data_IF_551736815379
#
_entry.id   IF_551736815379
#
_cell.length_a   1.000
_cell.length_b   1.000
_cell.length_c   1.000
_cell.angle_alpha   90.00
_cell.angle_beta   90.00
_cell.angle_gamma   90.00
#
_symmetry.space_group_name_H-M   'P 1'
#
loop_
_entity.id
_entity.type
_entity.pdbx_description
1 polymer ?
#
# COMPACT_ATOMS: atom_id res chain seq x y z
N UNK A 1 4.95 4.63 -29.34
CA UNK A 1 4.65 6.03 -28.57
C UNK A 1 3.79 6.06 -28.66
N UNK A 2 2.05 5.54 -29.28
CA UNK A 2 0.98 6.29 -28.91
C UNK A 2 0.66 5.53 -27.55
N UNK A 3 1.37 4.58 -27.26
CA UNK A 3 0.51 3.82 -25.56
C UNK A 3 0.37 4.81 -24.60
N UNK A 4 1.94 5.52 -24.38
CA UNK A 4 2.06 6.00 -23.34
C UNK A 4 1.26 7.51 -22.66
N UNK A 5 0.43 7.80 -23.80
CA UNK A 5 -0.73 9.24 -23.73
C UNK A 5 -2.04 8.54 -22.99
N UNK A 6 -2.48 7.45 -23.73
CA UNK A 6 -3.93 6.78 -22.94
C UNK A 6 -3.79 7.01 -21.68
N UNK A 7 -2.88 5.82 -21.15
CA UNK A 7 -2.48 5.84 -19.59
C UNK A 7 -2.28 6.88 -18.88
N UNK A 8 -1.99 7.78 -19.49
CA UNK A 8 -1.34 8.88 -18.36
C UNK A 8 -2.82 10.09 -18.52
N UNK A 9 -3.39 9.96 -19.41
CA UNK A 9 -5.15 10.79 -19.64
C UNK A 9 -6.22 9.84 -18.68
N UNK A 10 -5.89 9.19 -18.50
CA UNK A 10 -6.74 8.05 -17.93
C UNK A 10 -6.27 8.09 -16.43
N UNK A 11 -4.97 8.00 -15.88
CA UNK A 11 -4.98 8.31 -14.82
C UNK A 11 -5.33 9.72 -14.36
N UNK A 12 -5.08 10.98 -14.82
CA UNK A 12 -5.61 11.98 -14.58
C UNK A 12 -7.36 12.41 -14.27
N UNK A 13 -7.61 11.85 -15.61
CA UNK A 13 -9.09 11.64 -14.85
C UNK A 13 -9.62 11.25 -14.04
N UNK A 14 -8.99 9.95 -13.32
CA UNK A 14 -9.57 9.19 -12.38
C UNK A 14 -9.14 9.66 -11.34
N UNK A 15 -7.53 10.42 -11.30
CA UNK A 15 -7.42 11.59 -9.82
C UNK A 15 -8.39 12.21 -9.29
N UNK A 16 -8.42 13.13 -11.04
CA UNK A 16 -9.71 14.18 -10.79
C UNK A 16 -11.30 13.85 -10.13
N UNK A 17 -11.37 12.67 -10.65
CA UNK A 17 -13.12 12.16 -10.10
C UNK A 17 -13.02 11.85 -8.53
N UNK A 18 -11.62 11.21 -8.26
CA UNK A 18 -11.75 10.53 -6.91
C UNK A 18 -11.74 11.94 -6.13
N UNK A 19 -11.15 13.53 -6.06
CA UNK A 19 -11.10 14.15 -5.68
C UNK A 19 -12.47 15.06 -5.69
N UNK A 20 -13.02 14.76 -6.92
CA UNK A 20 -14.77 15.51 -7.27
C UNK A 20 -15.64 14.71 -5.95
N UNK A 21 -15.64 13.61 -5.82
CA UNK A 21 -16.07 12.58 -5.42
C UNK A 21 -15.91 12.86 -3.35
N UNK A 22 -14.46 13.01 -3.06
CA UNK A 22 -14.10 13.06 -1.66
C UNK A 22 -14.74 15.05 -1.93
N UNK A 23 -14.76 15.43 -2.48
CA UNK A 23 -15.35 17.15 -2.02
C UNK A 23 -16.52 16.85 -1.76
N UNK A 24 -17.58 16.22 -2.78
CA UNK A 24 -18.42 16.21 -2.76
C UNK A 24 -19.59 15.64 -1.70
N UNK A 25 -19.03 14.59 -1.00
CA UNK A 25 -18.77 13.60 0.06
C UNK A 25 -18.74 14.16 1.41
N UNK A 26 -17.70 15.41 1.33
CA UNK A 26 -17.57 16.33 2.53
C UNK A 26 -19.00 17.72 2.34
N UNK A 27 -18.83 18.03 1.09
CA UNK A 27 -20.39 19.36 1.06
C UNK A 27 -21.72 18.41 1.08
N UNK A 28 -21.40 17.12 1.33
CA UNK A 28 -22.97 16.69 1.51
C UNK A 28 -23.05 16.45 3.02
N UNK A 29 -21.95 16.27 3.85
CA UNK A 29 -22.03 16.41 4.99
C UNK A 29 -22.02 17.30 6.09
N UNK A 30 -21.62 18.59 5.24
CA UNK A 30 -21.37 19.72 6.22
C UNK A 30 -23.38 20.40 5.47
N UNK A 31 -23.53 19.50 4.35
CA UNK A 31 -25.27 20.43 4.54
C UNK A 31 -26.31 19.50 5.59
N UNK A 32 -25.90 17.87 5.71
CA UNK A 32 -26.73 17.13 6.24
C UNK A 32 -26.36 17.70 8.10
N UNK A 33 -25.38 18.01 8.13
CA UNK A 33 -25.15 19.10 9.63
C UNK A 33 -26.05 19.74 9.83
N UNK A 34 -25.89 21.14 8.79
CA UNK A 34 -26.86 22.29 9.05
C UNK A 34 -28.28 22.13 9.01
N UNK A 35 -28.54 20.65 8.15
CA UNK A 35 -30.24 20.87 8.12
C UNK A 35 -30.34 20.00 9.39
N UNK A 36 -29.53 18.93 9.71
CA UNK A 36 -29.79 18.39 10.48
C UNK A 36 -30.22 19.13 12.48
N UNK A 37 -29.58 20.17 12.54
CA UNK A 37 -29.55 20.66 13.66
C UNK A 37 -30.50 22.55 13.63
N UNK A 38 -30.88 22.15 12.43
CA UNK A 38 -31.87 23.92 11.98
C UNK A 38 -32.98 23.52 13.13
N UNK A 39 -32.92 24.56 13.75
CA UNK A 39 -34.04 24.53 14.57
C UNK A 39 -33.78 23.36 15.65
N UNK A 40 -32.93 22.80 15.90
CA UNK A 40 -32.43 21.91 17.06
C UNK A 40 -31.97 22.54 18.08
N UNK A 41 -32.69 22.44 19.62
CA UNK A 41 -32.20 22.68 21.05
C UNK A 41 -30.76 21.82 21.23
N UNK A 42 -29.97 22.24 22.38
CA UNK A 42 -29.07 21.21 22.70
C UNK A 42 -29.29 20.14 23.26
N UNK A 43 -30.17 20.11 23.50
CA UNK A 43 -30.07 18.45 23.92
C UNK A 43 -30.71 17.30 23.12
N UNK A 44 -31.57 18.20 21.84
CA UNK A 44 -31.76 17.75 20.58
C UNK A 44 -30.49 17.30 19.67
N UNK A 45 -29.48 18.31 19.72
CA UNK A 45 -28.55 17.97 18.98
C UNK A 45 -27.28 17.34 19.73
N UNK A 46 -27.27 16.95 21.37
CA UNK A 46 -26.55 15.51 21.77
C UNK A 46 -27.11 14.13 21.40
N UNK A 47 -28.59 14.03 21.46
CA UNK A 47 -29.24 13.10 20.79
C UNK A 47 -28.83 12.68 19.74
N UNK A 48 -29.07 14.13 18.12
CA UNK A 48 -28.43 13.32 16.96
C UNK A 48 -27.00 13.05 17.02
N UNK A 49 -26.29 13.80 17.51
CA UNK A 49 -24.44 13.46 17.51
C UNK A 49 -24.57 12.18 18.04
N UNK A 50 -25.58 11.36 19.41
CA UNK A 50 -25.51 10.31 20.12
C UNK A 50 -25.86 9.00 18.42
N UNK A 51 -26.46 9.48 17.93
CA UNK A 51 -27.36 8.63 16.63
C UNK A 51 -26.19 8.46 15.84
N UNK A 52 -25.62 9.99 15.07
CA UNK A 52 -25.13 9.58 14.10
C UNK A 52 -23.61 9.15 14.38
N UNK A 53 -23.17 8.93 15.91
CA UNK A 53 -21.86 8.38 15.83
C UNK A 53 -22.21 6.75 16.03
N UNK A 54 -23.38 6.79 16.66
CA UNK A 54 -24.13 5.08 16.31
C UNK A 54 -23.92 4.41 14.78
N UNK A 55 -24.36 5.02 13.88
CA UNK A 55 -24.40 4.61 12.92
C UNK A 55 -23.47 5.14 11.87
N UNK A 56 -22.24 5.70 12.60
CA UNK A 56 -20.89 5.77 11.72
C UNK A 56 -20.23 4.68 12.40
N UNK A 57 -20.59 4.24 13.75
CA UNK A 57 -19.59 3.29 14.23
C UNK A 57 -20.57 1.42 13.48
N UNK A 58 -21.79 1.55 13.06
CA UNK A 58 -22.06 -0.08 12.48
C UNK A 58 -21.99 0.60 10.74
N UNK A 59 -21.69 2.16 9.69
CA UNK A 59 -20.89 1.26 8.73
C UNK A 59 -19.71 1.35 9.04
N UNK A 60 -18.70 1.82 9.60
CA UNK A 60 -17.46 1.31 9.79
C UNK A 60 -17.44 -0.41 9.92
N UNK A 61 -17.77 -0.76 10.69
CA UNK A 61 -18.10 -1.95 11.15
C UNK A 61 -18.69 -3.04 9.99
N UNK A 62 -19.64 -2.63 9.60
CA UNK A 62 -20.44 -3.43 8.03
C UNK A 62 -19.27 -3.31 6.90
N UNK A 63 -18.61 -2.37 6.70
CA UNK A 63 -17.67 -1.94 5.65
C UNK A 63 -16.21 -3.27 5.82
N UNK A 64 -16.08 -3.43 7.45
CA UNK A 64 -14.93 -3.96 7.80
C UNK A 64 -15.17 -5.44 7.59
N UNK A 65 -16.65 -5.58 7.95
CA UNK A 65 -16.62 -7.22 7.57
C UNK A 65 -17.12 -7.91 6.05
N UNK A 66 -16.80 -6.41 5.71
CA UNK A 66 -17.27 -6.85 3.65
C UNK A 66 -15.74 -6.78 2.95
N UNK A 67 -14.64 -6.47 4.17
CA UNK A 67 -13.35 -6.62 3.54
C UNK A 67 -12.78 -5.19 3.06
N UNK A 68 -13.33 -4.63 3.25
CA UNK A 68 -13.45 -2.98 3.13
C UNK A 68 -13.04 -2.15 4.05
N UNK A 69 -12.16 -2.18 4.95
CA UNK A 69 -11.96 -1.53 6.47
C UNK A 69 -11.66 0.34 5.83
N UNK A 70 -12.72 0.64 6.24
CA UNK A 70 -13.09 2.56 5.76
C UNK A 70 -11.54 3.28 6.29
N UNK A 71 -10.69 3.46 6.37
CA UNK A 71 -9.50 3.91 7.22
C UNK A 71 -10.25 5.36 7.35
N UNK A 72 -10.25 6.07 6.74
CA UNK A 72 -10.78 7.48 6.76
C UNK A 72 -12.19 7.70 7.27
N UNK A 73 -13.28 7.08 7.19
CA UNK A 73 -14.58 6.29 8.10
C UNK A 73 -13.73 6.31 9.34
N UNK A 74 -13.49 5.70 9.78
CA UNK A 74 -13.07 5.30 10.95
C UNK A 74 -11.85 6.56 11.72
N UNK A 75 -11.12 7.06 11.15
CA UNK A 75 -10.37 8.31 11.68
C UNK A 75 -11.74 9.35 12.05
N UNK A 76 -12.27 9.43 11.44
CA UNK A 76 -13.46 10.78 12.07
C UNK A 76 -14.26 10.30 12.69
N UNK A 77 -14.58 9.01 12.50
CA UNK A 77 -15.53 8.48 13.91
C UNK A 77 -14.74 8.56 15.61
N UNK A 78 -13.39 8.51 15.46
CA UNK A 78 -12.34 8.23 16.56
C UNK A 78 -12.72 9.50 16.80
N UNK A 79 -11.96 10.32 16.31
CA UNK A 79 -12.31 12.14 15.94
C UNK A 79 -13.49 12.46 16.66
N UNK A 80 -14.80 12.55 16.31
CA UNK A 80 -15.83 12.54 16.45
C UNK A 80 -16.08 12.30 17.80
N UNK A 81 -15.89 11.10 18.18
CA UNK A 81 -16.30 10.64 19.26
C UNK A 81 -15.49 11.34 20.55
N UNK A 82 -14.20 11.00 20.41
CA UNK A 82 -13.63 12.08 21.57
C UNK A 82 -13.86 13.70 21.48
N UNK A 83 -14.54 14.08 20.28
CA UNK A 83 -14.96 16.04 20.74
C UNK A 83 -16.37 15.44 21.17
N UNK A 84 -17.08 14.75 21.33
CA UNK A 84 -18.53 14.64 21.94
C UNK A 84 -18.90 15.30 22.57
N UNK A 85 -17.88 15.08 23.88
CA UNK A 85 -18.06 16.14 25.20
C UNK A 85 -17.41 17.82 25.40
N UNK A 86 -16.51 17.68 24.32
CA UNK A 86 -15.55 19.19 24.19
C UNK A 86 -16.55 19.86 23.15
N UNK A 87 -16.76 19.73 22.07
CA UNK A 87 -17.41 20.41 20.93
C UNK A 87 -18.57 19.34 20.44
N UNK A 88 -19.70 19.83 20.44
CA UNK A 88 -21.13 18.23 19.95
C UNK A 88 -21.03 19.03 18.65
N UNK A 89 -21.09 20.34 18.25
CA UNK A 89 -21.39 20.91 16.96
C UNK A 89 -19.97 20.40 16.17
N UNK A 90 -18.92 20.43 16.47
CA UNK A 90 -17.93 19.79 15.30
C UNK A 90 -17.88 18.20 15.67
N UNK A 91 -18.26 17.52 16.95
CA UNK A 91 -18.08 15.85 16.75
C UNK A 91 -19.06 15.62 15.75
N UNK A 92 -20.67 16.71 15.56
CA UNK A 92 -21.03 16.20 14.68
C UNK A 92 -20.70 16.31 13.40
N UNK A 93 -20.17 17.40 13.07
CA UNK A 93 -19.81 17.29 11.81
C UNK A 93 -18.86 16.32 11.39
N UNK A 94 -18.21 16.16 12.59
CA UNK A 94 -17.26 14.77 12.30
C UNK A 94 -17.57 13.51 11.88
N UNK A 95 -18.74 13.49 12.78
CA UNK A 95 -19.47 12.09 12.58
C UNK A 95 -20.03 11.73 11.43
N UNK A 96 -20.97 13.19 10.58
CA UNK A 96 -21.21 12.72 8.96
C UNK A 96 -20.01 12.70 8.12
N UNK A 97 -18.89 13.33 8.86
CA UNK A 97 -17.37 12.57 7.95
C UNK A 97 -17.65 11.42 7.53
N UNK A 98 -17.84 10.72 8.67
CA UNK A 98 -17.29 9.45 8.78
C UNK A 98 -18.28 8.85 8.48
N UNK A 99 -19.53 8.67 7.94
CA UNK A 99 -20.84 8.35 7.82
C UNK A 99 -20.85 8.13 6.31
N UNK A 100 -20.09 9.49 5.62
CA UNK A 100 -20.37 9.96 4.34
C UNK A 100 -18.50 9.03 3.93
N UNK A 101 -17.57 9.07 4.50
CA UNK A 101 -16.56 8.59 3.90
C UNK A 101 -16.32 6.95 4.27
N UNK A 102 -17.39 6.93 5.11
CA UNK A 102 -17.48 4.98 5.23
C UNK A 102 -17.76 4.49 3.89
N UNK A 103 -18.34 4.76 2.96
CA UNK A 103 -19.28 4.03 1.96
C UNK A 103 -18.09 4.75 0.65
N UNK A 104 -16.87 5.56 0.72
CA UNK A 104 -16.48 5.98 -0.72
C UNK A 104 -15.95 4.76 -1.30
N UNK A 105 -15.24 3.89 -0.80
CA UNK A 105 -15.08 2.97 -1.24
C UNK A 105 -15.71 2.38 -2.65
N UNK A 106 -16.88 2.21 -2.54
CA UNK A 106 -17.51 1.72 -3.52
C UNK A 106 -17.70 2.76 -4.78
N UNK A 107 -17.35 3.81 -4.51
CA UNK A 107 -17.18 4.88 -5.87
C UNK A 107 -16.02 4.72 -6.60
N UNK A 108 -14.85 4.23 -5.56
CA UNK A 108 -13.51 4.61 -6.35
C UNK A 108 -12.99 3.00 -7.14
N UNK A 109 -12.89 3.77 -8.47
CA UNK A 109 -12.50 2.16 -9.47
C UNK A 109 -11.62 1.46 -8.81
N UNK A 110 -11.75 0.17 -8.74
CA UNK A 110 -11.11 -0.67 -7.89
C UNK A 110 -10.16 -0.64 -9.55
N UNK A 111 -8.73 -0.45 -8.83
CA UNK A 111 -7.59 -0.33 -8.92
C UNK A 111 -6.98 -1.64 -9.44
N UNK A 112 -7.11 -2.42 -9.98
CA UNK A 112 -7.07 -4.34 -10.04
C UNK A 112 -5.32 -4.50 -9.09
N UNK A 113 -6.05 -4.52 -8.04
CA UNK A 113 -4.86 -4.96 -6.75
C UNK A 113 -3.24 -5.60 -7.79
N UNK A 114 -2.54 -4.56 -7.68
CA UNK A 114 -1.32 -4.54 -8.37
C UNK A 114 -0.86 -5.45 -8.75
N UNK A 115 -0.87 -6.38 -9.77
CA UNK A 115 -0.82 -7.95 -10.32
C UNK A 115 0.08 -8.16 -9.44
N UNK A 116 -0.58 -8.63 -7.78
CA UNK A 116 0.74 -9.48 -7.11
C UNK A 116 1.22 -10.77 -8.20
N UNK A 117 2.98 -10.27 -8.10
CA UNK A 117 3.11 -11.21 -9.20
C UNK A 117 3.34 -12.44 -8.84
N UNK A 118 2.49 -13.20 -9.93
CA UNK A 118 1.91 -14.46 -9.63
C UNK A 118 3.55 -15.48 -9.83
N UNK A 119 4.12 -15.43 -8.82
CA UNK A 119 5.34 -15.87 -8.66
C UNK A 119 5.36 -17.39 -9.50
N UNK A 120 5.27 -17.29 -11.04
CA UNK A 120 5.23 -18.19 -11.95
C UNK A 120 6.72 -19.00 -11.80
N UNK A 121 6.51 -20.35 -11.30
CA UNK A 121 7.48 -21.29 -10.79
C UNK A 121 8.23 -21.67 -12.13
N UNK A 122 7.47 -21.37 -13.07
CA UNK A 122 7.97 -21.74 -15.11
C UNK A 122 9.45 -20.62 -14.85
N UNK A 123 9.07 -19.27 -14.27
CA UNK A 123 10.16 -17.93 -14.63
C UNK A 123 10.98 -18.59 -13.36
N UNK A 124 11.14 -19.01 -12.99
CA UNK A 124 12.28 -18.88 -11.98
C UNK A 124 13.27 -20.71 -11.89
N UNK A 125 12.62 -21.48 -13.07
CA UNK A 125 13.05 -22.81 -13.01
C UNK A 125 14.35 -22.30 -13.66
N UNK A 126 14.55 -21.78 -14.69
CA UNK A 126 15.72 -22.02 -15.48
C UNK A 126 16.77 -21.00 -15.32
N UNK A 127 16.35 -20.17 -13.99
CA UNK A 127 17.43 -19.09 -13.38
C UNK A 127 18.45 -20.10 -12.07
N UNK A 128 17.26 -20.70 -11.99
CA UNK A 128 17.78 -22.68 -10.59
C UNK A 128 18.73 -22.98 -11.36
N UNK A 129 18.78 -23.74 -12.60
CA UNK A 129 19.35 -24.88 -13.59
C UNK A 129 20.74 -23.74 -13.48
N UNK A 130 20.71 -22.51 -14.66
CA UNK A 130 21.70 -22.00 -14.86
C UNK A 130 22.82 -21.42 -13.44
N UNK A 131 22.15 -21.72 -12.22
CA UNK A 131 23.23 -21.11 -11.17
C UNK A 131 23.97 -22.87 -11.02
N UNK A 132 22.55 -23.62 -10.61
CA UNK A 132 23.52 -24.99 -10.59
C UNK A 132 24.24 -25.78 -11.80
N UNK A 133 23.98 -25.19 -13.02
CA UNK A 133 24.98 -25.41 -14.30
C UNK A 133 26.68 -24.26 -13.56
N UNK A 134 26.48 -23.55 -13.44
CA UNK A 134 27.63 -22.44 -13.01
C UNK A 134 28.31 -22.88 -11.98
N UNK A 135 27.84 -23.28 -10.47
CA UNK A 135 28.35 -24.40 -9.81
C UNK A 135 29.50 -25.38 -9.80
N UNK A 136 28.14 -26.25 -10.46
CA UNK A 136 28.94 -27.51 -11.10
C UNK A 136 30.20 -27.29 -11.86
N UNK A 137 30.44 -26.20 -13.15
CA UNK A 137 31.25 -26.07 -14.07
C UNK A 137 32.22 -25.12 -13.07
N UNK A 138 32.14 -24.79 -12.44
CA UNK A 138 33.28 -24.06 -11.08
C UNK A 138 33.64 -24.85 -10.16
N UNK A 139 33.25 -25.84 -9.65
CA UNK A 139 33.69 -27.28 -9.08
C UNK A 139 34.75 -27.88 -9.94
N UNK A 140 34.23 -28.73 -11.32
CA UNK A 140 34.92 -28.66 -12.06
C UNK A 140 36.00 -28.22 -12.58
N UNK A 141 35.99 -26.91 -12.77
CA UNK A 141 37.25 -26.19 -13.09
C UNK A 141 38.55 -26.54 -11.68
N UNK A 142 37.57 -25.86 -10.93
CA UNK A 142 38.84 -26.22 -9.44
C UNK A 142 38.92 -27.62 -9.35
N UNK A 143 38.39 -28.54 -9.91
CA UNK A 143 39.34 -30.39 -9.71
C UNK A 143 40.18 -30.48 -10.88
N UNK A 144 39.80 -30.18 -11.83
CA UNK A 144 40.50 -29.94 -12.59
C UNK A 144 41.94 -29.43 -12.79
N UNK A 145 42.33 -28.09 -12.06
CA UNK A 145 43.50 -27.60 -11.71
C UNK A 145 43.87 -27.78 -10.50
N UNK A 146 43.75 -28.75 -9.47
CA UNK A 146 44.44 -29.39 -9.01
C UNK A 146 45.21 -30.43 -9.32
N UNK A 147 44.90 -30.88 -10.67
CA UNK A 147 45.52 -32.09 -11.28
C UNK A 147 46.79 -31.33 -11.58
N UNK A 148 46.46 -30.05 -12.23
CA UNK A 148 47.47 -29.11 -13.10
C UNK A 148 48.18 -28.41 -11.94
N UNK A 149 48.85 -28.90 -11.30
CA UNK A 149 50.15 -28.06 -10.57
C UNK A 149 51.15 -28.33 -11.60
N UNK A 150 51.77 -27.17 -12.21
CA UNK A 150 52.99 -27.04 -12.11
C UNK A 150 53.97 -27.32 -11.41
N UNK A 151 54.75 -28.45 -11.85
CA UNK A 151 56.26 -28.49 -11.55
C UNK A 151 57.11 -27.55 -11.05
N UNK A 152 57.59 -27.47 -10.15
CA UNK A 152 58.29 -26.13 -8.94
C UNK A 152 59.66 -26.12 -9.91
N UNK A 153 59.82 -24.93 -10.13
CA UNK A 153 60.78 -24.58 -11.45
C UNK A 153 62.13 -24.96 -10.39
N UNK A 154 63.15 -25.62 -11.41
CA UNK A 154 64.14 -26.41 -10.76
C UNK A 154 64.76 -25.11 -10.77
N UNK A 155 65.49 -25.27 -9.60
CA UNK A 155 66.77 -24.13 -9.30
C UNK A 155 68.06 -24.40 -9.89
N UNK A 156 68.64 -23.22 -10.70
CA UNK A 156 69.69 -23.83 -11.37
C UNK A 156 71.14 -23.27 -10.24
N UNK A 157 71.54 -24.56 -10.04
CA UNK A 157 72.81 -23.95 -9.24
C UNK A 157 74.03 -23.44 -9.77
N UNK A 158 74.02 -21.78 -8.60
CA UNK A 158 75.10 -21.04 -9.02
C UNK A 158 76.18 -21.62 -9.29
N UNK A 159 77.00 -21.20 -10.30
CA UNK A 159 78.34 -21.23 -10.43
C UNK A 159 79.20 -20.92 -9.44
N UNK A 160 80.48 -21.80 -8.81
CA UNK A 160 81.00 -21.35 -7.33
C UNK A 160 81.96 -20.89 -8.12
N UNK A 161 82.71 -19.52 -7.59
CA UNK A 161 83.58 -18.73 -7.91
C UNK A 161 84.81 -19.55 -7.63
N UNK A 162 85.62 -18.99 -8.95
CA UNK A 162 87.25 -19.45 -9.22
C UNK A 162 87.95 -18.67 -8.25
N UNK A 163 88.96 -19.22 -7.36
CA UNK A 163 89.80 -18.35 -6.47
C UNK A 163 91.36 -18.94 -6.98
N UNK A 164 91.78 -17.87 -7.46
CA UNK A 164 93.02 -17.79 -7.72
C UNK A 164 94.10 -18.68 -8.32
#
# INVERSE_FOLDING_TARGET
NASGSTAQLASTSAANSTLCIFHASKAKAQADVILGVLGADEQQVQRILAEKLSLARDAVAQQGAQGAFPVLGYSYYEYASDLADEDQYLALLYAEYALELSGLQEYLPHEPAAHLHHIDLRTYLPLGFAFLLGAAATLLYVQLSEDFKPGRPRREPRPAGKKR
#
